data_IF_409402249901
#
_entry.id   IF_409402249901
#
_cell.length_a   1.000
_cell.length_b   1.000
_cell.length_c   1.000
_cell.angle_alpha   90.00
_cell.angle_beta   90.00
_cell.angle_gamma   90.00
#
_symmetry.space_group_name_H-M   'P 1'
#
loop_
_entity.id
_entity.type
_entity.pdbx_description
1 polymer ?
#
# COMPACT_ATOMS: atom_id res chain seq x y z
N UNK A 1 5.73 -21.46 15.33
CA UNK A 1 3.70 -21.02 14.73
C UNK A 1 4.13 -20.32 13.50
N UNK A 2 3.92 -20.67 12.27
CA UNK A 2 3.70 -19.50 11.49
C UNK A 2 2.60 -18.13 11.53
N UNK A 3 3.23 -17.17 11.43
CA UNK A 3 2.49 -15.95 11.37
C UNK A 3 1.20 -16.47 10.27
N UNK A 4 -0.32 -15.94 10.70
CA UNK A 4 -1.02 -15.51 9.89
C UNK A 4 -0.83 -14.36 9.04
N UNK A 5 -1.15 -15.36 7.16
CA UNK A 5 -0.91 -14.61 6.24
C UNK A 5 -1.54 -13.33 6.45
N UNK A 6 -1.22 -11.65 5.53
CA UNK A 6 -1.83 -11.03 5.62
C UNK A 6 -2.62 -10.66 4.28
N UNK A 7 -3.87 -10.18 4.28
CA UNK A 7 -5.02 -9.62 2.84
C UNK A 7 -4.79 -8.54 2.86
N UNK A 8 -5.02 -8.07 1.73
CA UNK A 8 -5.54 -7.01 1.55
C UNK A 8 -6.85 -6.44 1.80
N UNK A 9 -6.97 -5.63 2.91
CA UNK A 9 -8.53 -6.05 2.96
C UNK A 9 -8.90 -4.51 2.91
N UNK A 10 -8.24 -3.35 2.72
CA UNK A 10 -8.90 -2.22 1.61
C UNK A 10 -7.94 -1.27 1.02
N UNK A 11 -8.27 -1.35 -0.18
CA UNK A 11 -7.32 -0.19 -1.08
C UNK A 11 -7.70 0.71 -1.34
N UNK A 12 -7.55 2.21 -0.86
CA UNK A 12 -8.02 3.87 -1.01
C UNK A 12 -6.85 4.31 -2.32
N UNK A 13 -6.84 3.92 -3.03
CA UNK A 13 -5.71 5.02 -4.21
C UNK A 13 -5.66 5.78 -4.83
N UNK A 14 -5.14 7.06 -5.43
CA UNK A 14 -5.16 7.88 -6.30
C UNK A 14 -4.49 7.64 -7.37
N UNK A 15 -4.55 8.05 -8.91
CA UNK A 15 -3.52 7.79 -9.51
C UNK A 15 -3.44 9.27 -10.53
N UNK A 16 -2.73 10.41 -9.84
CA UNK A 16 -2.73 11.60 -10.32
C UNK A 16 -1.47 11.56 -11.56
N UNK A 17 -0.95 10.57 -12.23
CA UNK A 17 0.20 10.61 -13.50
C UNK A 17 0.40 9.10 -13.91
N UNK A 18 0.29 9.04 -15.30
CA UNK A 18 1.22 7.75 -15.86
C UNK A 18 2.08 7.20 -15.62
N UNK A 19 2.92 6.20 -15.37
CA UNK A 19 4.03 5.77 -15.13
C UNK A 19 4.22 5.30 -16.87
N UNK A 20 5.53 5.82 -17.48
CA UNK A 20 5.95 4.74 -18.75
C UNK A 20 6.63 3.78 -18.95
N UNK A 21 6.75 2.73 -19.89
CA UNK A 21 7.42 1.04 -19.34
C UNK A 21 8.75 1.85 -19.76
N UNK A 22 9.77 0.90 -18.99
CA UNK A 22 11.18 1.45 -18.26
C UNK A 22 11.43 2.79 -17.16
N UNK A 23 10.71 3.29 -17.09
CA UNK A 23 10.42 4.09 -15.83
C UNK A 23 10.47 3.24 -14.56
N UNK A 24 11.47 3.50 -13.26
CA UNK A 24 11.57 3.07 -12.16
C UNK A 24 11.11 3.20 -11.02
N UNK A 25 9.76 2.88 -10.83
CA UNK A 25 8.98 3.18 -9.37
C UNK A 25 9.75 2.94 -8.13
N UNK A 26 9.55 4.16 -7.43
CA UNK A 26 10.40 4.19 -6.30
C UNK A 26 8.73 4.01 -5.16
N UNK A 27 8.68 2.82 -4.63
CA UNK A 27 7.46 2.70 -4.00
C UNK A 27 7.69 2.83 -2.22
N UNK A 28 7.32 3.10 -1.59
CA UNK A 28 7.43 3.48 -0.31
C UNK A 28 5.48 3.45 0.59
N UNK A 29 6.35 3.07 1.61
CA UNK A 29 4.55 2.61 2.95
C UNK A 29 5.60 2.78 4.13
N UNK A 30 4.59 3.26 4.84
CA UNK A 30 4.52 3.93 5.97
C UNK A 30 3.19 3.57 7.13
N UNK A 31 3.74 2.50 8.14
CA UNK A 31 2.75 2.07 8.49
C UNK A 31 2.28 3.42 9.69
N UNK A 32 0.83 3.74 9.55
CA UNK A 32 0.51 4.63 10.05
C UNK A 32 -0.33 4.22 11.45
N UNK A 33 -0.98 3.40 11.43
CA UNK A 33 -1.60 2.89 12.91
C UNK A 33 -2.09 1.50 12.69
N UNK A 34 -2.49 1.11 13.60
CA UNK A 34 -2.90 -0.66 14.09
C UNK A 34 -3.91 -0.31 14.64
N UNK A 35 -4.92 -0.78 14.21
CA UNK A 35 -6.24 -0.96 15.05
C UNK A 35 -6.34 -3.06 15.40
N UNK A 36 -6.16 -3.46 16.09
CA UNK A 36 -6.24 -4.57 16.55
C UNK A 36 -5.23 -5.48 15.62
N UNK A 37 -5.84 -6.38 14.69
CA UNK A 37 -5.68 -6.93 13.55
C UNK A 37 -6.01 -6.51 12.21
N UNK A 38 -5.66 -5.14 12.18
CA UNK A 38 -6.23 -4.56 10.94
C UNK A 38 -4.68 -3.14 10.95
N UNK A 39 -3.90 -3.39 9.56
CA UNK A 39 -2.60 -2.08 9.60
C UNK A 39 -3.22 -1.28 8.42
N UNK A 40 -2.89 0.25 8.83
CA UNK A 40 -3.05 0.71 7.86
C UNK A 40 -2.15 1.79 7.43
N UNK A 41 -1.36 1.49 6.12
CA UNK A 41 -0.39 1.82 5.65
C UNK A 41 -0.62 3.33 5.11
N UNK A 42 0.10 4.46 4.85
CA UNK A 42 0.61 5.78 3.82
C UNK A 42 1.03 4.86 2.80
N UNK A 43 1.05 4.76 1.87
CA UNK A 43 1.47 4.66 0.53
C UNK A 43 1.78 5.54 -0.49
N UNK A 44 2.95 5.50 -1.06
CA UNK A 44 3.08 6.38 -2.70
C UNK A 44 3.96 5.59 -3.62
N UNK A 45 4.08 5.57 -4.47
CA UNK A 45 4.57 5.35 -5.60
C UNK A 45 5.10 6.69 -6.29
N UNK A 46 6.24 6.81 -6.51
CA UNK A 46 6.56 7.89 -7.58
C UNK A 46 7.91 7.60 -8.66
N UNK A 47 7.38 8.10 -9.63
CA UNK A 47 8.77 8.03 -10.46
C UNK A 47 9.35 9.08 -11.47
N UNK A 48 11.01 9.19 -10.52
CA UNK A 48 11.54 10.56 -10.36
C UNK A 48 11.11 11.26 -8.80
N UNK A 49 10.58 12.41 -9.34
CA UNK A 49 9.50 13.81 -8.28
C UNK A 49 8.20 13.21 -8.47
N UNK A 50 7.74 12.41 -9.61
CA UNK A 50 6.46 12.78 -9.93
C UNK A 50 5.84 11.67 -9.01
N UNK A 51 4.33 11.93 -8.51
CA UNK A 51 3.44 11.09 -7.66
C UNK A 51 3.14 10.40 -8.73
N UNK A 52 2.96 8.57 -8.86
CA UNK A 52 2.26 7.83 -9.86
C UNK A 52 1.04 7.85 -9.16
N UNK A 53 1.36 7.16 -8.40
CA UNK A 53 -0.17 6.46 -6.95
C UNK A 53 0.40 7.05 -5.98
N UNK A 54 -0.67 7.14 -5.00
CA UNK A 54 -0.68 7.75 -3.32
C UNK A 54 -2.46 7.39 -2.90
N UNK A 55 -1.70 7.31 -1.55
CA UNK A 55 -3.07 6.85 -0.68
C UNK A 55 -2.83 5.80 0.42
N UNK A 56 -3.96 5.28 0.91
CA UNK A 56 -3.94 4.16 1.83
C UNK A 56 -4.22 2.42 1.94
N UNK A 57 -3.21 1.79 2.27
CA UNK A 57 -3.95 0.36 2.22
C UNK A 57 -3.96 0.04 3.57
N UNK A 58 -5.12 -1.14 3.62
CA UNK A 58 -5.44 -1.51 5.16
C UNK A 58 -4.90 -3.13 5.24
N UNK A 59 -4.02 -3.74 5.55
CA UNK A 59 -3.65 -4.79 5.91
C UNK A 59 -4.59 -5.63 6.89
N UNK A 60 -4.97 -6.60 6.69
CA UNK A 60 -5.56 -7.53 7.99
C UNK A 60 -4.51 -9.15 8.34
N UNK A 61 -4.95 -9.66 9.68
CA UNK A 61 -4.10 -10.68 9.91
C UNK A 61 -5.83 -11.41 10.16
N UNK A 62 -6.00 -12.52 9.94
CA UNK A 62 -6.99 -13.47 10.19
C UNK A 62 -7.72 -14.33 8.87
N UNK A 63 -7.90 -15.53 8.95
CA UNK A 63 -8.55 -16.27 8.09
C UNK A 63 -9.50 -15.99 7.12
N UNK A 64 -9.31 -16.21 5.80
CA UNK A 64 -10.09 -16.17 4.84
C UNK A 64 -11.13 -15.04 4.63
N UNK A 65 -11.07 -14.46 3.24
CA UNK A 65 -11.98 -13.04 2.93
C UNK A 65 -13.06 -13.04 3.18
#
# INVERSE_FOLDING_TARGET
VSEPPLFLAKVDLKFPATARPGETLVMEARLERTYGTLFRFQVEARSGERAVAKGTLMLGKGGRP
#
